data_IF_898433553302
#
_entry.id   IF_898433553302
#
_cell.length_a   1.000
_cell.length_b   1.000
_cell.length_c   1.000
_cell.angle_alpha   90.00
_cell.angle_beta   90.00
_cell.angle_gamma   90.00
#
_symmetry.space_group_name_H-M   'P 1'
#
loop_
_entity.id
_entity.type
_entity.pdbx_description
1 polymer ?
#
# COMPACT_ATOMS: atom_id res chain seq x y z
N UNK A 1 -32.52 9.14 -4.73
CA UNK A 1 -31.67 9.23 -3.30
C UNK A 1 -29.93 8.54 -3.69
N UNK A 2 -29.91 7.38 -4.49
CA UNK A 2 -28.69 7.39 -4.87
C UNK A 2 -27.60 7.99 -6.28
N UNK A 3 -28.21 9.11 -6.49
CA UNK A 3 -27.21 9.96 -7.31
C UNK A 3 -26.88 10.86 -6.44
N UNK A 4 -27.07 11.39 -5.52
CA UNK A 4 -26.42 12.63 -4.48
C UNK A 4 -25.21 12.49 -3.72
N UNK A 5 -24.43 10.85 -4.13
CA UNK A 5 -23.47 10.53 -3.49
C UNK A 5 -22.47 10.57 -4.31
N UNK A 6 -22.58 10.28 -5.86
CA UNK A 6 -21.39 10.35 -7.01
C UNK A 6 -21.41 11.89 -7.80
N UNK A 7 -22.59 12.23 -7.63
CA UNK A 7 -22.44 13.78 -8.70
C UNK A 7 -21.54 14.94 -8.21
N UNK A 8 -21.32 15.02 -7.04
CA UNK A 8 -20.89 16.13 -6.19
C UNK A 8 -19.71 16.35 -5.56
N UNK A 9 -18.97 14.73 -5.26
CA UNK A 9 -17.85 14.55 -4.11
C UNK A 9 -16.55 14.59 -4.75
N UNK A 10 -16.27 15.68 -4.79
CA UNK A 10 -14.44 16.62 -5.28
C UNK A 10 -14.00 14.95 -5.23
N UNK A 11 -13.25 14.56 -6.26
CA UNK A 11 -12.36 12.86 -6.31
C UNK A 11 -11.11 13.02 -5.30
N UNK A 12 -11.15 14.38 -4.45
CA UNK A 12 -10.00 14.71 -3.77
C UNK A 12 -10.85 14.13 -2.01
N UNK A 13 -11.89 13.99 -2.13
CA UNK A 13 -12.79 13.56 -1.01
C UNK A 13 -12.98 11.73 -1.35
N UNK A 14 -12.96 11.41 -2.26
CA UNK A 14 -12.58 9.62 -2.84
C UNK A 14 -11.07 9.46 -2.45
N UNK A 15 -10.27 10.36 -2.85
CA UNK A 15 -9.05 9.67 -2.48
C UNK A 15 -8.66 9.65 -0.95
N UNK A 16 -8.85 10.84 0.09
CA UNK A 16 -8.75 10.51 1.16
C UNK A 16 -9.73 9.58 1.90
N UNK A 17 -10.97 9.38 1.61
CA UNK A 17 -11.58 8.00 2.18
C UNK A 17 -10.97 6.82 1.91
N UNK A 18 -10.39 6.49 0.58
CA UNK A 18 -9.32 5.22 0.08
C UNK A 18 -8.30 5.47 0.64
N UNK A 19 -7.50 6.28 1.04
CA UNK A 19 -6.31 6.45 1.25
C UNK A 19 -6.34 6.10 2.84
N UNK A 20 -7.64 6.42 3.46
CA UNK A 20 -7.66 6.24 4.73
C UNK A 20 -7.88 4.84 5.01
N UNK A 21 -8.61 4.00 4.40
CA UNK A 21 -8.73 2.78 4.58
C UNK A 21 -7.55 1.85 4.46
N UNK A 22 -6.88 1.85 3.26
CA UNK A 22 -5.56 1.76 2.80
C UNK A 22 -4.61 1.35 4.41
N UNK A 23 -4.89 2.78 4.97
CA UNK A 23 -3.90 2.71 6.24
C UNK A 23 -4.47 2.26 7.51
N UNK A 24 -5.49 1.95 7.63
CA UNK A 24 -6.16 1.70 9.09
C UNK A 24 -6.91 0.27 9.07
N UNK A 25 -7.51 -0.24 7.47
CA UNK A 25 -7.48 -1.77 8.05
C UNK A 25 -6.89 -2.79 7.97
N UNK A 26 -5.61 -2.92 7.29
CA UNK A 26 -4.53 -3.59 7.66
C UNK A 26 -3.71 -4.11 9.01
N UNK A 27 -4.35 -2.17 10.02
CA UNK A 27 -3.48 -2.17 11.23
C UNK A 27 -4.95 -3.10 11.93
N UNK A 28 -5.97 -2.67 11.89
CA UNK A 28 -7.52 -3.16 12.90
C UNK A 28 -7.10 -4.63 12.87
N UNK A 29 -7.15 -5.10 11.07
CA UNK A 29 -6.91 -6.83 11.12
C UNK A 29 -6.05 -7.47 11.81
N UNK A 30 -4.71 -6.91 11.67
CA UNK A 30 -3.69 -7.42 12.43
C UNK A 30 -3.41 -7.36 13.60
N UNK A 31 -4.41 -6.45 14.13
CA UNK A 31 -4.18 -6.55 16.01
C UNK A 31 -5.65 -7.29 16.17
N UNK A 32 -6.27 -7.81 15.21
CA UNK A 32 -7.55 -8.51 15.64
C UNK A 32 -7.26 -9.99 15.61
N UNK A 33 -6.62 -10.50 14.74
CA UNK A 33 -5.43 -11.53 14.42
C UNK A 33 -4.68 -12.08 15.65
N UNK A 34 -3.83 -10.71 16.14
CA UNK A 34 -2.98 -10.72 17.15
C UNK A 34 -1.42 -10.79 16.59
N UNK A 35 -1.26 -10.21 15.65
CA UNK A 35 -0.10 -10.39 14.37
C UNK A 35 0.70 -9.73 15.50
N UNK A 36 0.77 -8.82 15.76
CA UNK A 36 1.92 -7.88 16.61
C UNK A 36 1.88 -8.04 17.89
N UNK A 37 1.39 -9.45 18.57
CA UNK A 37 1.96 -9.58 20.29
C UNK A 37 2.72 -9.75 20.79
N UNK A 38 3.63 -10.46 19.87
CA UNK A 38 5.10 -10.84 19.97
C UNK A 38 6.02 -10.09 19.63
N UNK A 39 6.20 -8.70 18.93
CA UNK A 39 7.03 -7.68 18.83
C UNK A 39 7.44 -6.83 19.91
N UNK A 40 8.61 -7.24 20.61
CA UNK A 40 9.62 -5.84 21.37
C UNK A 40 9.86 -4.49 21.14
N UNK A 41 9.77 -3.70 21.35
CA UNK A 41 10.28 -2.81 20.99
C UNK A 41 10.77 -2.12 20.05
N UNK A 42 12.14 -2.74 19.45
CA UNK A 42 12.84 -2.37 18.15
C UNK A 42 11.81 -3.18 17.27
N UNK A 43 11.14 -4.31 17.85
CA UNK A 43 10.22 -4.81 16.58
C UNK A 43 9.50 -4.29 16.05
N UNK A 44 8.75 -3.53 16.97
CA UNK A 44 7.76 -2.87 16.71
C UNK A 44 7.78 -1.22 15.86
N UNK A 45 9.38 -0.65 15.81
CA UNK A 45 9.73 0.14 15.60
C UNK A 45 9.70 -0.25 14.02
N UNK A 46 11.01 -1.24 13.78
CA UNK A 46 10.59 -1.84 12.13
C UNK A 46 9.53 -2.48 11.49
N UNK A 47 8.57 -3.24 12.49
CA UNK A 47 6.88 -3.52 11.99
C UNK A 47 6.32 -1.90 11.50
N UNK A 48 6.46 -1.00 12.29
CA UNK A 48 5.36 0.36 11.58
C UNK A 48 6.41 0.97 10.36
N UNK A 49 7.58 1.07 10.50
CA UNK A 49 8.60 1.67 9.37
C UNK A 49 8.34 0.73 7.48
N UNK A 50 8.20 -0.44 7.97
CA UNK A 50 7.80 -1.48 6.92
C UNK A 50 6.23 -0.99 6.34
N UNK A 51 5.44 -1.10 7.67
CA UNK A 51 3.80 -0.99 7.58
C UNK A 51 3.42 0.83 6.70
N UNK A 52 4.28 2.13 7.38
CA UNK A 52 4.33 2.76 7.06
C UNK A 52 4.78 3.11 5.18
N UNK A 53 5.36 2.56 4.58
CA UNK A 53 6.39 2.81 3.55
C UNK A 53 5.21 2.11 3.02
N UNK A 54 4.91 0.62 3.03
CA UNK A 54 4.18 0.44 2.02
C UNK A 54 2.39 0.49 1.75
N UNK A 55 1.92 0.93 2.50
CA UNK A 55 0.85 1.96 2.44
C UNK A 55 0.58 3.20 2.22
N UNK A 56 1.95 3.81 2.40
CA UNK A 56 2.31 4.66 1.28
C UNK A 56 2.35 4.49 0.33
N UNK A 57 3.23 3.56 -0.56
CA UNK A 57 3.42 3.04 -1.70
C UNK A 57 1.79 2.57 -2.74
N UNK A 58 0.58 2.12 -1.68
CA UNK A 58 -0.47 1.98 -1.70
C UNK A 58 -1.12 3.14 -1.75
N UNK A 59 -1.62 4.01 -0.98
CA UNK A 59 -2.00 5.31 -0.63
C UNK A 59 -1.74 5.99 -2.65
N UNK A 60 -0.31 6.35 -2.94
CA UNK A 60 0.46 7.03 -4.05
C UNK A 60 0.15 7.04 -5.15
N UNK A 61 0.00 5.02 -5.43
CA UNK A 61 -0.27 4.37 -6.45
C UNK A 61 -1.67 4.71 -6.91
N UNK A 62 -3.39 4.60 -5.59
CA UNK A 62 -4.39 5.08 -5.87
C UNK A 62 -4.82 6.42 -6.35
N UNK A 63 -3.87 7.37 -6.01
CA UNK A 63 -3.91 8.70 -6.07
C UNK A 63 -3.75 8.81 -7.54
N UNK A 64 -2.39 8.28 -8.43
CA UNK A 64 -1.97 8.21 -9.43
C UNK A 64 -2.85 7.78 -10.00
N UNK A 65 -3.79 7.32 -10.47
CA UNK A 65 -5.01 6.46 -10.79
C UNK A 65 -6.01 7.02 -10.43
N UNK A 66 -6.29 7.51 -9.79
CA UNK A 66 -7.63 8.22 -9.66
C UNK A 66 -7.28 10.02 -10.15
N UNK A 67 -6.17 10.28 -10.95
CA UNK A 67 -6.09 11.12 -10.91
C UNK A 67 -5.39 11.01 -12.69
N UNK A 68 -5.59 9.75 -13.15
CA UNK A 68 -5.99 9.81 -14.63
C UNK A 68 -7.24 9.89 -15.23
N UNK A 69 -7.46 10.52 -16.38
CA UNK A 69 -8.40 10.68 -17.27
C UNK A 69 -9.23 9.62 -17.67
N UNK A 70 -9.64 8.66 -17.16
CA UNK A 70 -10.33 7.63 -17.03
C UNK A 70 -11.79 7.69 -16.52
N UNK A 71 -13.03 7.16 -17.41
CA UNK A 71 -14.42 7.19 -17.01
C UNK A 71 -14.02 5.54 -15.82
N UNK A 72 -14.87 5.81 -14.68
CA UNK A 72 -14.75 4.80 -13.35
C UNK A 72 -13.32 4.52 -12.90
N UNK A 73 -12.19 5.62 -12.90
CA UNK A 73 -11.30 5.81 -12.14
C UNK A 73 -11.32 5.58 -10.46
N UNK A 74 -12.70 5.42 -9.92
CA UNK A 74 -12.41 5.10 -8.58
C UNK A 74 -12.64 3.36 -8.62
N UNK A 75 -12.84 2.91 -9.35
CA UNK A 75 -13.79 1.35 -9.69
C UNK A 75 -12.36 1.01 -9.98
N UNK A 76 -11.68 1.33 -11.02
CA UNK A 76 -10.06 0.74 -11.34
C UNK A 76 -9.11 1.26 -10.00
N UNK A 77 -9.01 1.99 -9.40
CA UNK A 77 -8.00 2.00 -8.22
C UNK A 77 -8.12 1.09 -7.31
N UNK A 78 -9.59 1.08 -7.19
CA UNK A 78 -10.31 0.20 -6.01
C UNK A 78 -9.51 -1.57 -6.59
N UNK A 79 -9.90 -1.74 -7.80
CA UNK A 79 -9.11 -3.18 -8.66
C UNK A 79 -8.30 -3.20 -8.51
N UNK A 80 -7.03 -2.14 -8.97
CA UNK A 80 -5.36 -2.60 -9.00
C UNK A 80 -5.03 -2.03 -7.63
N UNK A 81 -5.60 -1.76 -6.79
CA UNK A 81 -5.28 -1.66 -5.09
C UNK A 81 -5.56 -3.14 -4.72
N UNK A 82 -6.54 -3.64 -4.99
CA UNK A 82 -6.91 -5.17 -4.69
C UNK A 82 -5.95 -5.81 -5.28
N UNK A 83 -6.07 -6.03 -6.57
CA UNK A 83 -4.43 -6.80 -6.97
C UNK A 83 -3.34 -6.63 -6.66
N UNK A 84 -3.14 -5.17 -6.73
CA UNK A 84 -1.40 -5.19 -5.92
C UNK A 84 -1.06 -5.52 -4.58
N UNK A 85 -2.29 -5.91 -3.59
CA UNK A 85 -2.73 -6.55 -2.51
C UNK A 85 -2.23 -7.75 -2.80
N UNK A 86 -3.52 -8.84 -3.49
CA UNK A 86 -3.77 -9.99 -2.78
C UNK A 86 -2.81 -10.91 -3.98
N UNK A 87 -2.40 -9.83 -5.40
CA UNK A 87 -1.67 -10.58 -6.79
C UNK A 87 -0.22 -11.54 -5.82
N UNK A 88 0.47 -10.65 -5.45
CA UNK A 88 1.81 -11.00 -5.02
C UNK A 88 1.48 -12.82 -4.18
N UNK A 89 0.97 -12.46 -3.24
CA UNK A 89 0.12 -13.62 -1.83
C UNK A 89 -0.31 -14.83 -3.18
N UNK A 90 -1.27 -14.46 -3.68
CA UNK A 90 -1.81 -15.59 -4.61
C UNK A 90 -0.73 -16.09 -5.39
N UNK A 91 0.17 -15.15 -6.29
CA UNK A 91 0.96 -16.35 -7.47
C UNK A 91 2.26 -16.98 -6.09
N UNK A 92 2.80 -16.46 -5.60
CA UNK A 92 3.62 -16.58 -4.16
C UNK A 92 3.14 -18.09 -3.85
N UNK A 93 1.88 -18.58 -3.44
CA UNK A 93 0.89 -19.60 -2.33
C UNK A 93 1.22 -20.74 -3.55
N UNK A 94 0.76 -20.11 -5.09
CA UNK A 94 0.27 -21.04 -5.97
C UNK A 94 2.02 -21.64 -6.73
N UNK A 95 3.42 -20.85 -6.16
CA UNK A 95 4.43 -21.42 -6.59
C UNK A 95 4.89 -22.28 -5.28
N UNK A 96 4.45 -22.35 -4.71
CA UNK A 96 4.77 -22.76 -3.00
C UNK A 96 5.80 -22.67 -2.37
N UNK A 97 6.34 -21.13 -2.83
CA UNK A 97 7.00 -19.91 -2.27
C UNK A 97 6.95 -19.54 -0.81
N UNK A 98 7.37 -20.61 0.27
CA UNK A 98 7.29 -20.00 1.71
C UNK A 98 7.79 -19.05 2.36
N UNK A 99 7.05 -18.14 3.25
CA UNK A 99 7.22 -17.19 4.16
C UNK A 99 8.56 -17.34 5.09
N UNK A 100 9.06 -18.47 5.09
CA UNK A 100 10.29 -18.40 6.11
C UNK A 100 11.70 -18.23 4.82
N UNK A 101 11.57 -18.67 4.22
CA UNK A 101 12.50 -17.90 3.09
C UNK A 101 12.90 -17.43 1.70
N UNK A 102 12.02 -16.21 2.04
CA UNK A 102 11.72 -15.27 0.34
C UNK A 102 11.49 -14.27 1.26
N UNK A 103 12.64 -13.18 0.37
CA UNK A 103 12.86 -12.04 1.14
C UNK A 103 11.33 -11.09 0.26
N UNK A 104 11.07 -11.48 -0.66
CA UNK A 104 9.96 -11.25 -1.55
C UNK A 104 8.54 -10.78 -0.57
N UNK A 105 8.14 -11.56 0.68
CA UNK A 105 6.67 -11.50 1.50
C UNK A 105 6.93 -9.93 2.18
N UNK A 106 8.21 -9.38 1.91
CA UNK A 106 8.31 -8.22 2.65
C UNK A 106 7.54 -6.94 2.03
N UNK A 107 7.74 -7.16 0.74
CA UNK A 107 6.84 -6.59 -0.08
C UNK A 107 5.11 -6.26 0.16
N UNK A 108 4.63 -7.47 0.74
CA UNK A 108 3.27 -7.31 0.96
C UNK A 108 2.84 -7.29 2.22
N UNK A 109 1.53 -7.08 2.19
CA UNK A 109 0.73 -6.92 3.65
C UNK A 109 0.72 -8.36 4.35
N UNK A 110 1.39 -9.02 4.10
CA UNK A 110 1.59 -10.42 5.09
C UNK A 110 3.52 -10.14 5.44
N UNK A 111 3.68 -9.03 5.05
CA UNK A 111 5.29 -9.19 5.47
C UNK A 111 5.30 -9.29 7.32
N UNK A 112 4.69 -9.02 8.35
CA UNK A 112 4.66 -8.50 9.54
C UNK A 112 5.23 -11.05 9.70
N UNK A 113 4.42 -11.77 8.57
CA UNK A 113 5.20 -13.31 9.23
C UNK A 113 5.92 -13.63 8.48
N UNK A 114 6.94 -12.56 7.81
CA UNK A 114 8.37 -13.12 7.14
C UNK A 114 9.48 -12.38 8.17
N UNK A 115 8.65 -11.27 8.58
CA UNK A 115 9.84 -10.14 9.50
C UNK A 115 10.91 -10.90 10.30
N UNK A 116 10.16 -12.03 11.47
CA UNK A 116 10.80 -13.00 11.91
C UNK A 116 12.19 -14.24 11.37
N UNK A 117 12.12 -13.97 10.49
CA UNK A 117 12.59 -15.18 9.46
C UNK A 117 13.69 -14.45 8.61
N UNK A 118 13.90 -13.25 8.51
CA UNK A 118 14.53 -12.34 7.45
C UNK A 118 15.88 -11.89 8.34
N UNK A 119 16.94 -11.46 7.81
CA UNK A 119 18.16 -11.29 8.54
C UNK A 119 18.00 -9.28 8.57
N UNK A 120 18.43 -8.67 9.11
CA UNK A 120 18.44 -7.44 9.28
C UNK A 120 19.33 -6.69 8.16
N UNK A 121 19.88 -7.25 7.32
CA UNK A 121 20.75 -6.29 6.49
C UNK A 121 19.54 -6.55 5.14
N UNK A 122 18.84 -7.61 4.85
CA UNK A 122 17.74 -7.90 3.83
C UNK A 122 16.77 -7.15 4.23
N UNK A 123 16.22 -7.21 5.62
CA UNK A 123 15.27 -5.93 5.92
C UNK A 123 15.57 -4.43 5.67
N UNK A 124 17.05 -4.41 6.23
CA UNK A 124 17.07 -2.30 5.75
C UNK A 124 17.39 -2.72 4.61
N UNK A 125 17.71 -3.38 3.26
CA UNK A 125 17.74 -3.42 1.84
C UNK A 125 16.48 -3.21 1.23
N UNK A 126 15.80 -4.08 1.39
CA UNK A 126 14.31 -3.77 1.35
C UNK A 126 13.45 -2.65 1.84
N UNK A 127 13.77 -1.94 3.08
CA UNK A 127 12.93 -0.59 3.73
C UNK A 127 13.66 0.07 2.43
N UNK A 128 15.14 0.06 2.44
CA UNK A 128 15.45 0.98 1.20
C UNK A 128 14.96 0.94 -0.40
N UNK A 129 14.79 0.04 -0.36
CA UNK A 129 13.83 -0.19 -1.92
C UNK A 129 12.53 -0.24 -1.62
N UNK A 130 11.33 -0.04 -0.79
CA UNK A 130 10.57 0.13 -0.65
C UNK A 130 10.59 1.71 -0.50
N UNK A 131 11.08 2.70 0.05
CA UNK A 131 11.80 3.86 0.41
C UNK A 131 11.53 4.55 -1.55
N UNK A 132 12.76 3.59 -2.31
CA UNK A 132 13.19 4.39 -3.36
C UNK A 132 12.22 3.92 -4.45
N UNK A 133 11.33 3.24 -4.23
CA UNK A 133 9.74 2.91 -5.13
C UNK A 133 8.77 4.27 -4.66
N UNK A 134 8.82 4.16 -3.39
CA UNK A 134 8.00 5.43 -2.78
C UNK A 134 8.13 7.19 -3.65
N UNK A 135 9.74 7.19 -3.61
CA UNK A 135 9.37 8.74 -3.84
C UNK A 135 9.42 8.63 -5.39
N UNK A 136 10.08 7.46 -6.09
CA UNK A 136 9.64 7.90 -7.75
C UNK A 136 8.41 7.70 -8.09
N UNK A 137 7.56 6.92 -7.06
CA UNK A 137 6.03 7.29 -7.35
C UNK A 137 5.13 8.51 -7.24
N UNK A 138 6.03 9.40 -5.81
CA UNK A 138 6.25 10.58 -5.44
C UNK A 138 6.75 11.68 -6.49
N UNK A 139 7.75 11.78 -7.32
CA UNK A 139 7.95 12.43 -7.89
C UNK A 139 6.89 12.08 -9.28
N UNK A 140 6.30 11.15 -9.74
CA UNK A 140 5.71 10.77 -10.86
C UNK A 140 3.57 11.84 -10.13
N UNK A 141 3.61 11.53 -9.34
CA UNK A 141 2.33 12.28 -8.53
C UNK A 141 2.74 13.79 -8.39
N UNK A 142 3.35 14.26 -8.29
CA UNK A 142 3.78 15.95 -8.40
C UNK A 142 3.66 16.46 -9.75
N UNK A 143 4.12 15.75 -10.34
CA UNK A 143 4.66 15.57 -12.00
C UNK A 143 3.16 16.08 -12.69
N UNK A 144 1.88 14.72 -12.17
CA UNK A 144 0.50 14.78 -12.56
C UNK A 144 -0.29 16.15 -11.66
N UNK A 145 0.36 16.27 -10.78
CA UNK A 145 -0.21 17.65 -9.97
C UNK A 145 -0.42 18.80 -10.77
N UNK A 146 0.99 18.83 -11.04
CA UNK A 146 1.60 20.12 -11.87
C UNK A 146 0.68 20.27 -13.32
N UNK A 147 0.88 19.15 -13.81
CA UNK A 147 0.02 19.20 -15.20
C UNK A 147 -0.92 19.87 -14.87
N UNK A 148 -2.29 19.30 -14.11
CA UNK A 148 -3.34 19.35 -13.64
C UNK A 148 -3.79 20.77 -13.37
N UNK A 149 -2.72 21.59 -12.35
CA UNK A 149 -2.54 22.90 -12.33
C UNK A 149 -2.64 23.46 -13.18
N UNK A 150 -1.67 23.30 -14.61
CA UNK A 150 -1.58 23.96 -15.44
C UNK A 150 -2.82 24.17 -16.82
N UNK A 151 -3.68 23.60 -16.44
CA UNK A 151 -4.22 22.64 -17.45
C UNK A 151 -6.05 23.55 -17.26
N UNK A 152 -5.69 24.70 -15.69
CA UNK A 152 -7.01 25.44 -15.35
C UNK A 152 -7.00 26.79 -14.99
#
# INVERSE_FOLDING_TARGET
MSDLIWGEKSPAIVAIAINSVIVVAPLVIGALLGIFVNFGQIGMLVLASFFVSLMMIYATITQLILMMKTPKRSLLAIAILVAAVFLPFTILARLGINYYHHTIWLFSIFFPLAISFVDINTMFMTLLSQLSILILLNIQLRRQLRLAGESA
#
